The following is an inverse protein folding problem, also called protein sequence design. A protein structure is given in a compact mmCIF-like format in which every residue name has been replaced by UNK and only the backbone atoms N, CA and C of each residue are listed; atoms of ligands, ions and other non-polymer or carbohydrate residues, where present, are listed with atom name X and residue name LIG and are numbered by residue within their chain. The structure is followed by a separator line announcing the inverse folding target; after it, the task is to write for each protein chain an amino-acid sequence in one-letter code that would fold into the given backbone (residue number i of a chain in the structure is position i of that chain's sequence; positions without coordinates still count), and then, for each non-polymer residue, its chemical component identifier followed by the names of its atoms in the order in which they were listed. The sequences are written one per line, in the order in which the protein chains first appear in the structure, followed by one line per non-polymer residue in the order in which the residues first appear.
data_IF_563259986726
#
_entry.id   IF_563259986726
#
_cell.length_a   1.000
_cell.length_b   1.000
_cell.length_c   1.000
_cell.angle_alpha   90.00
_cell.angle_beta   90.00
_cell.angle_gamma   90.00
#
_symmetry.space_group_name_H-M   'P 1'
#
loop_
_entity.id
_entity.type
_entity.pdbx_description
1 polymer ?
#
# COMPACT_ATOMS: atom_id res chain seq x y z
N UNK A 1 2.81 -21.04 6.82
CA UNK A 1 1.59 -20.68 6.54
C UNK A 1 1.66 -22.09 5.83
N UNK A 2 1.57 -22.62 4.11
CA UNK A 2 1.41 -23.75 3.65
C UNK A 2 2.50 -24.64 4.20
N UNK A 3 3.36 -24.73 4.43
CA UNK A 3 4.49 -24.79 5.07
C UNK A 3 4.35 -25.66 6.17
N UNK A 4 3.68 -24.47 7.01
CA UNK A 4 3.36 -25.16 8.64
C UNK A 4 2.34 -26.28 8.90
N UNK A 5 0.94 -25.97 7.72
CA UNK A 5 0.07 -26.74 7.68
C UNK A 5 0.62 -28.02 7.03
N UNK A 6 1.49 -28.47 6.14
CA UNK A 6 2.23 -29.77 5.68
C UNK A 6 2.74 -30.09 6.78
N UNK A 7 3.68 -29.48 7.60
CA UNK A 7 4.40 -29.74 8.75
C UNK A 7 3.78 -30.31 9.95
N UNK A 8 2.44 -29.92 9.89
CA UNK A 8 1.14 -30.36 11.22
C UNK A 8 0.80 -31.30 10.70
N UNK A 9 0.77 -31.63 9.63
CA UNK A 9 -0.08 -33.39 8.36
C UNK A 9 0.82 -34.31 9.41
N UNK A 10 2.22 -34.28 8.47
CA UNK A 10 3.49 -35.13 8.85
C UNK A 10 3.45 -35.43 10.72
N UNK A 11 3.35 -34.20 11.44
CA UNK A 11 3.31 -34.51 12.96
C UNK A 11 2.13 -35.37 13.39
N UNK A 12 1.06 -35.13 12.74
CA UNK A 12 0.02 -35.88 13.04
C UNK A 12 -0.08 -37.16 12.67
N UNK A 13 0.29 -37.28 11.41
CA UNK A 13 0.39 -38.72 11.22
C UNK A 13 2.10 -39.69 11.89
N UNK A 14 2.91 -39.09 12.79
CA UNK A 14 3.85 -39.38 13.29
C UNK A 14 3.10 -39.88 14.61
N UNK A 15 2.09 -39.60 14.89
CA UNK A 15 1.34 -39.19 16.45
C UNK A 15 0.34 -40.35 16.19
N UNK A 16 0.14 -41.26 14.93
CA UNK A 16 -1.05 -41.98 14.50
C UNK A 16 -2.44 -41.48 14.25
N UNK A 17 -2.60 -40.27 13.97
CA UNK A 17 -3.79 -39.36 14.07
C UNK A 17 -3.96 -39.71 12.43
N UNK A 18 -5.32 -38.67 11.87
CA UNK A 18 -5.40 -38.67 10.44
C UNK A 18 -5.00 -37.24 10.15
N UNK A 19 -3.76 -36.94 9.23
CA UNK A 19 -3.38 -35.82 8.92
C UNK A 19 -4.27 -34.80 8.16
N UNK A 20 -5.76 -35.44 7.40
CA UNK A 20 -6.79 -35.02 6.54
C UNK A 20 -7.63 -33.55 7.47
N UNK A 21 -7.35 -34.25 8.94
CA UNK A 21 -7.79 -32.84 9.82
C UNK A 21 -7.33 -31.91 9.93
N UNK A 22 -6.10 -32.06 9.38
CA UNK A 22 -5.28 -30.51 9.29
C UNK A 22 -5.58 -30.12 7.61
N UNK A 23 -6.80 -28.87 7.52
CA UNK A 23 -7.41 -28.42 6.81
C UNK A 23 -8.11 -27.32 7.09
N UNK A 24 -8.02 -25.75 6.38
CA UNK A 24 -8.81 -24.85 6.75
C UNK A 24 -10.17 -25.02 7.05
N UNK A 25 -10.60 -24.77 8.04
CA UNK A 25 -12.15 -24.81 7.73
C UNK A 25 -12.78 -23.49 7.61
N UNK A 26 -12.60 -22.56 7.71
CA UNK A 26 -13.06 -21.52 6.64
C UNK A 26 -12.19 -20.97 5.46
N UNK A 27 -13.31 -20.19 4.84
CA UNK A 27 -12.14 -20.28 3.05
C UNK A 27 -10.70 -19.31 3.79
N UNK A 28 -9.76 -19.32 2.96
CA UNK A 28 -8.52 -19.27 2.55
C UNK A 28 -8.23 -18.15 0.86
N UNK A 29 -8.12 -17.50 1.03
CA UNK A 29 -7.47 -16.74 -0.03
C UNK A 29 -6.23 -16.36 0.17
N UNK A 30 -5.11 -17.29 -0.67
CA UNK A 30 -3.89 -16.45 -0.90
C UNK A 30 -3.45 -15.68 -2.02
N UNK A 31 -3.11 -14.71 -2.41
CA UNK A 31 -2.63 -13.49 -3.44
C UNK A 31 -1.20 -13.92 -3.44
N UNK A 32 -0.81 -13.81 -4.48
CA UNK A 32 1.19 -13.93 -4.95
C UNK A 32 1.10 -12.50 -5.63
N UNK A 33 1.63 -11.93 -4.81
CA UNK A 33 2.11 -10.24 -4.98
C UNK A 33 3.52 -9.54 -4.45
N UNK A 34 3.93 -10.03 -3.64
CA UNK A 34 4.81 -9.90 -2.97
C UNK A 34 6.61 -10.36 -3.72
N UNK A 35 6.73 -11.56 -5.26
CA UNK A 35 7.43 -11.94 -5.55
C UNK A 35 8.23 -11.28 -6.80
N UNK A 36 6.74 -10.20 -7.35
CA UNK A 36 7.63 -9.27 -8.67
C UNK A 36 8.57 -8.39 -7.84
N UNK A 37 9.89 -8.15 -8.96
CA UNK A 37 10.36 -6.58 -8.65
C UNK A 37 10.81 -6.23 -10.16
N UNK A 38 10.48 -4.78 -9.92
CA UNK A 38 11.35 -3.86 -10.72
C UNK A 38 12.50 -3.84 -11.49
N UNK A 39 12.90 -4.94 -11.98
CA UNK A 39 14.01 -5.53 -12.55
C UNK A 39 14.33 -4.80 -14.36
N UNK A 40 13.08 -4.34 -14.50
CA UNK A 40 13.38 -3.53 -16.22
C UNK A 40 12.08 -2.30 -15.53
N UNK A 41 12.04 -1.15 -16.38
CA UNK A 41 11.11 -0.06 -15.92
C UNK A 41 11.38 0.82 -17.29
N UNK A 42 10.43 1.81 -16.98
CA UNK A 42 10.85 2.92 -18.44
C UNK A 42 10.77 2.90 -20.00
N UNK A 43 10.53 1.25 -19.96
CA UNK A 43 9.64 0.86 -21.32
C UNK A 43 8.77 -0.21 -21.76
N UNK A 44 8.31 -0.35 -23.12
CA UNK A 44 7.12 -1.29 -23.21
C UNK A 44 6.72 -2.90 -22.92
N UNK A 45 8.66 -3.10 -23.06
CA UNK A 45 8.69 -4.84 -22.60
C UNK A 45 8.96 -4.82 -21.27
N UNK A 46 8.94 -3.86 -20.09
CA UNK A 46 8.86 -3.79 -18.77
C UNK A 46 8.53 -5.06 -17.93
N UNK A 47 7.16 -4.76 -18.22
CA UNK A 47 6.24 -5.79 -17.41
C UNK A 47 7.02 -7.11 -18.15
N UNK A 48 6.74 -7.72 -19.22
CA UNK A 48 6.96 -8.96 -19.64
C UNK A 48 8.27 -9.13 -19.35
N UNK A 49 9.43 -8.52 -18.98
CA UNK A 49 10.45 -8.78 -18.55
C UNK A 49 11.22 -9.23 -17.72
N UNK A 50 9.91 -8.70 -16.47
CA UNK A 50 9.62 -8.28 -14.84
C UNK A 50 9.06 -9.80 -14.32
N UNK A 51 7.77 -10.43 -15.34
CA UNK A 51 7.29 -11.33 -15.04
C UNK A 51 7.91 -12.65 -15.55
N UNK A 52 9.05 -12.28 -16.86
CA UNK A 52 9.38 -13.75 -16.89
C UNK A 52 10.78 -13.94 -15.67
N UNK A 53 11.34 -12.61 -14.91
CA UNK A 53 12.08 -13.13 -13.91
C UNK A 53 12.02 -13.13 -12.70
N UNK A 54 10.78 -12.89 -12.21
CA UNK A 54 9.45 -13.16 -11.49
C UNK A 54 9.92 -15.20 -11.45
N UNK A 55 9.36 -15.51 -12.69
CA UNK A 55 8.90 -16.86 -12.40
C UNK A 55 10.37 -17.45 -12.71
N UNK A 56 11.47 -17.03 -13.27
CA UNK A 56 12.80 -17.81 -13.41
C UNK A 56 13.33 -17.93 -11.92
N UNK A 57 12.86 -16.86 -10.91
CA UNK A 57 13.48 -16.94 -9.56
C UNK A 57 12.33 -17.84 -7.83
N UNK A 58 11.28 -17.66 -8.84
CA UNK A 58 10.00 -18.00 -8.05
C UNK A 58 9.62 -19.30 -8.18
N UNK A 59 9.98 -20.50 -9.29
CA UNK A 59 9.20 -21.30 -9.49
C UNK A 59 8.99 -22.33 -8.56
N UNK A 60 9.86 -22.74 -7.58
CA UNK A 60 9.77 -23.75 -6.42
C UNK A 60 8.69 -23.47 -5.84
N UNK A 61 8.29 -22.02 -5.20
CA UNK A 61 7.69 -21.70 -4.55
C UNK A 61 6.18 -21.50 -5.35
N UNK A 62 6.21 -21.63 -6.35
CA UNK A 62 4.71 -21.14 -6.87
C UNK A 62 4.26 -22.89 -7.12
N UNK A 63 5.23 -23.67 -7.65
CA UNK A 63 5.18 -25.46 -7.69
C UNK A 63 4.83 -25.72 -6.32
N UNK A 64 5.07 -25.00 -5.07
CA UNK A 64 4.30 -25.53 -3.54
C UNK A 64 3.10 -24.91 -3.10
N UNK A 65 2.76 -23.64 -3.89
CA UNK A 65 2.00 -22.96 -3.54
C UNK A 65 0.71 -23.73 -4.24
N UNK A 66 1.11 -23.73 -5.22
CA UNK A 66 -0.01 -24.88 -6.54
C UNK A 66 0.05 -26.37 -5.96
N UNK A 67 0.60 -27.25 -5.69
CA UNK A 67 0.71 -28.27 -4.89
C UNK A 67 -0.75 -27.91 -3.56
N UNK A 68 -0.03 -26.65 -2.99
CA UNK A 68 -1.19 -26.42 -1.49
C UNK A 68 -2.75 -26.63 -2.18
N UNK A 69 -3.01 -25.33 -3.29
CA UNK A 69 -4.48 -25.77 -3.59
C UNK A 69 -4.96 -27.16 -3.81
N UNK A 70 -4.10 -27.88 -3.55
CA UNK A 70 -4.86 -29.52 -4.66
C UNK A 70 -5.53 -30.16 -3.24
N UNK A 71 -4.00 -30.02 -2.29
CA UNK A 71 -3.84 -30.67 -1.24
C UNK A 71 -4.50 -30.20 -0.05
N UNK A 72 -5.19 -28.77 0.34
CA UNK A 72 -6.01 -28.63 1.28
C UNK A 72 -7.36 -27.67 0.26
N UNK A 73 -8.94 -28.13 1.04
CA UNK A 73 -9.76 -27.89 0.85
C UNK A 73 -10.22 -26.17 1.65
N UNK A 74 -11.30 -25.61 0.68
CA UNK A 74 -11.08 -24.45 1.07
C UNK A 74 -10.48 -22.90 1.24
N UNK A 75 -9.23 -23.92 -0.19
CA UNK A 75 -8.22 -23.16 -0.20
C UNK A 75 -8.07 -22.44 -1.46
N UNK A 76 -7.64 -21.12 -1.84
CA UNK A 76 -7.60 -20.88 -2.95
C UNK A 76 -6.40 -19.71 -3.00
N UNK A 77 -5.67 -20.30 -4.24
CA UNK A 77 -4.65 -19.04 -4.66
C UNK A 77 -5.28 -18.39 -5.82
N UNK A 78 -4.45 -16.94 -5.45
CA UNK A 78 -4.56 -16.53 -6.95
C UNK A 78 -3.48 -16.00 -7.68
N UNK A 79 -3.33 -16.48 -8.76
CA UNK A 79 -1.89 -16.33 -9.39
C UNK A 79 -1.40 -15.39 -9.66
N UNK A 80 0.18 -15.32 -9.53
CA UNK A 80 1.26 -13.78 -9.81
C UNK A 80 0.55 -13.05 -11.20
N UNK A 81 1.02 -11.98 -11.08
CA UNK A 81 0.31 -11.18 -12.14
C UNK A 81 -1.15 -10.84 -12.01
N UNK A 82 -1.48 -10.86 -11.41
CA UNK A 82 -3.36 -10.52 -11.19
C UNK A 82 -3.51 -9.48 -10.55
N UNK A 83 -2.79 -9.13 -9.13
CA UNK A 83 -2.86 -8.22 -8.41
C UNK A 83 -2.33 -8.05 -6.69
N UNK A 84 -2.23 -7.09 -6.77
CA UNK A 84 -2.05 -7.26 -4.83
C UNK A 84 -3.26 -7.65 -4.32
N UNK A 85 -2.87 -8.15 -3.14
CA UNK A 85 -3.74 -9.06 -1.81
C UNK A 85 -5.08 -8.09 -1.27
N UNK A 86 -4.76 -7.10 -1.07
CA UNK A 86 -6.02 -6.35 -0.73
C UNK A 86 -6.94 -5.66 -1.85
N UNK A 87 -6.49 -5.30 -2.77
CA UNK A 87 -7.03 -4.87 -4.02
C UNK A 87 -7.68 -5.66 -4.57
N UNK A 88 -7.65 -6.89 -5.15
CA UNK A 88 -7.89 -7.99 -4.93
C UNK A 88 -9.00 -8.37 -3.98
N UNK A 89 -8.74 -8.06 -2.81
CA UNK A 89 -9.60 -8.26 -1.86
C UNK A 89 -10.66 -7.66 -1.94
N UNK A 90 -10.53 -5.97 -1.83
CA UNK A 90 -11.87 -4.60 -2.08
C UNK A 90 -12.02 -5.13 -3.62
N UNK A 91 -11.56 -5.87 -4.79
CA UNK A 91 -12.64 -5.16 -5.92
C UNK A 91 -13.35 -7.13 -5.86
N UNK A 92 -13.27 -8.20 -5.46
CA UNK A 92 -13.70 -9.29 -6.13
C UNK A 92 -14.04 -10.01 -4.37
N UNK A 93 -13.09 -10.14 -3.69
CA UNK A 93 -12.98 -11.81 -2.62
C UNK A 93 -13.93 -11.02 -1.21
N UNK A 94 -13.87 -9.75 -0.93
CA UNK A 94 -14.75 -9.58 0.01
C UNK A 94 -16.49 -8.95 -0.37
N UNK A 95 -17.50 -9.62 0.36
CA UNK A 95 -18.68 -10.33 0.33
C UNK A 95 -19.51 -9.04 1.31
N UNK A 96 -19.23 -8.08 1.97
CA UNK A 96 -19.83 -7.29 3.07
C UNK A 96 -20.47 -8.63 4.07
N UNK A 97 -21.64 -9.42 3.51
CA UNK A 97 -22.50 -10.28 3.98
C UNK A 97 -22.43 -12.01 3.39
N UNK A 98 -21.56 -12.89 4.15
CA UNK A 98 -21.83 -14.06 3.88
C UNK A 98 -23.24 -14.89 4.66
N UNK A 99 -23.61 -16.05 3.44
CA UNK A 99 -24.60 -16.57 3.61
C UNK A 99 -23.77 -18.07 4.39
N UNK A 100 -24.33 -18.77 5.36
CA UNK A 100 -23.81 -20.28 5.41
C UNK A 100 -25.43 -21.37 5.80
N UNK A 101 -25.58 -22.17 5.38
CA UNK A 101 -26.17 -23.34 6.01
C UNK A 101 -26.28 -23.98 7.33
N UNK A 102 -26.96 -23.85 8.05
CA UNK A 102 -26.53 -24.20 9.33
C UNK A 102 -28.01 -24.87 10.02
N UNK A 103 -27.87 -25.89 10.88
CA UNK A 103 -29.52 -26.23 11.79
C UNK A 103 -31.04 -26.06 10.47
N UNK A 104 -30.56 -26.37 9.51
CA UNK A 104 -31.53 -26.37 8.55
C UNK A 104 -31.60 -25.01 7.99
N UNK A 105 -31.68 -24.21 8.29
CA UNK A 105 -31.82 -22.97 7.55
C UNK A 105 -30.17 -22.15 7.67
N UNK A 106 -30.84 -20.75 6.45
CA UNK A 106 -29.62 -20.49 6.16
C UNK A 106 -29.36 -18.89 7.58
N UNK A 107 -28.34 -18.95 7.44
CA UNK A 107 -27.83 -17.71 8.19
C UNK A 107 -27.44 -16.58 7.46
N UNK A 108 -27.27 -15.51 7.77
CA UNK A 108 -26.75 -14.37 7.41
C UNK A 108 -25.91 -13.85 8.38
N UNK A 109 -24.31 -13.11 8.31
CA UNK A 109 -23.39 -12.95 8.99
C UNK A 109 -22.77 -12.11 8.53
N UNK A 110 -21.45 -10.60 9.32
CA UNK A 110 -21.16 -9.77 8.74
C UNK A 110 -19.65 -10.67 7.96
N UNK A 111 -19.05 -10.00 7.06
CA UNK A 111 -17.57 -10.70 6.36
C UNK A 111 -16.95 -9.76 7.56
N UNK A 112 -15.78 -10.88 7.98
CA UNK A 112 -14.88 -10.61 8.61
C UNK A 112 -13.60 -11.53 8.42
N UNK A 113 -12.42 -10.61 8.48
CA UNK A 113 -11.31 -11.63 7.95
C UNK A 113 -10.14 -11.07 9.41
N UNK A 114 -9.34 -12.29 9.09
CA UNK A 114 -7.55 -11.95 9.74
C UNK A 114 -6.65 -11.71 8.19
N UNK A 115 -5.99 -11.31 8.00
CA UNK A 115 -4.75 -11.57 6.96
C UNK A 115 -3.35 -11.55 7.59
N UNK A 116 -2.33 -12.37 6.92
CA UNK A 116 -1.30 -12.26 7.23
C UNK A 116 -0.43 -11.59 6.77
N UNK A 117 -0.87 -9.71 6.71
CA UNK A 117 -0.52 -8.63 6.03
C UNK A 117 -1.06 -7.84 6.59
N UNK A 118 -0.11 -6.62 7.62
CA UNK A 118 -0.68 -5.46 8.18
C UNK A 118 -1.64 -5.04 7.90
N UNK A 119 -1.48 -4.39 6.50
CA UNK A 119 -2.59 -3.76 5.66
C UNK A 119 -3.73 -4.74 4.68
N UNK A 120 -4.09 -5.66 5.64
CA UNK A 120 -5.63 -6.88 5.87
C UNK A 120 -6.57 -5.32 6.22
N UNK A 121 -6.45 -3.98 7.08
CA UNK A 121 -6.92 -3.09 7.58
C UNK A 121 -7.61 -2.19 6.23
N UNK A 122 -7.49 -2.24 5.18
CA UNK A 122 -7.65 -1.71 3.77
C UNK A 122 -9.41 -2.29 3.56
N UNK A 123 -9.56 -3.32 4.13
CA UNK A 123 -11.07 -3.82 3.69
C UNK A 123 -11.94 -2.50 4.70
N UNK A 124 -11.51 -2.76 5.55
CA UNK A 124 -12.30 -1.63 6.99
C UNK A 124 -12.81 -0.38 5.93
N UNK A 125 -13.12 -0.12 4.72
CA UNK A 125 -12.82 0.66 4.05
C UNK A 125 -14.46 0.52 3.12
N UNK A 126 -14.17 -0.60 3.29
CA UNK A 126 -16.03 -1.47 2.53
C UNK A 126 -16.86 -1.93 4.42
N UNK A 127 -16.53 -1.89 4.79
CA UNK A 127 -17.15 -1.92 6.38
C UNK A 127 -17.05 -3.46 6.47
N UNK A 128 -16.25 -4.43 6.22
CA UNK A 128 -15.61 -5.52 6.85
C UNK A 128 -14.51 -4.93 7.67
N UNK A 129 -15.26 -6.10 8.79
CA UNK A 129 -14.20 -5.60 9.94
C UNK A 129 -12.83 -6.63 9.90
N UNK A 130 -11.95 -5.94 9.89
CA UNK A 130 -10.67 -7.11 9.57
C UNK A 130 -9.26 -6.55 9.62
N UNK A 131 -8.04 -7.53 10.08
CA UNK A 131 -7.07 -6.61 10.42
C UNK A 131 -5.60 -7.06 10.11
N UNK A 132 -4.54 -7.33 10.13
CA UNK A 132 -3.48 -8.28 10.31
C UNK A 132 -2.59 -8.74 11.83
N UNK A 133 -2.50 -10.21 11.00
CA UNK A 133 -2.12 -10.72 12.23
C UNK A 133 -0.70 -11.80 11.98
N UNK A 134 0.39 -12.70 12.73
CA UNK A 134 1.19 -13.62 12.05
C UNK A 134 0.72 -14.82 11.74
N UNK A 135 1.56 -15.17 11.30
CA UNK A 135 0.99 -16.92 9.97
C UNK A 135 0.69 -17.64 11.57
N UNK A 136 1.40 -18.01 12.54
CA UNK A 136 0.69 -18.68 13.54
C UNK A 136 -0.75 -18.42 13.72
N UNK A 137 -0.57 -17.34 13.78
CA UNK A 137 -2.09 -16.50 14.63
C UNK A 137 -3.26 -16.77 13.40
N UNK A 138 -3.06 -16.54 12.15
CA UNK A 138 -4.13 -17.09 11.14
C UNK A 138 -3.73 -18.28 10.77
N UNK A 139 -2.72 -19.07 11.27
CA UNK A 139 -3.09 -20.57 11.32
C UNK A 139 -4.11 -20.93 12.01
N UNK A 140 -3.86 -20.69 12.97
CA UNK A 140 -4.80 -21.03 13.99
C UNK A 140 -6.63 -20.68 13.78
N UNK A 141 -6.26 -19.46 13.41
CA UNK A 141 -8.16 -19.26 12.89
C UNK A 141 -8.01 -19.93 11.99
N UNK A 142 -7.32 -20.70 11.25
CA UNK A 142 -7.85 -21.48 9.95
C UNK A 142 -8.42 -23.10 10.11
N UNK A 143 -7.27 -23.59 11.44
CA UNK A 143 -8.07 -24.45 11.62
C UNK A 143 -9.22 -24.40 13.18
N UNK A 144 -9.73 -23.13 12.94
CA UNK A 144 -10.72 -23.09 13.61
C UNK A 144 -10.83 -22.51 15.57
N UNK A 145 -9.73 -21.97 15.52
CA UNK A 145 -9.49 -21.26 16.85
C UNK A 145 -9.96 -20.18 16.60
N UNK A 146 -10.54 -19.71 17.81
CA UNK A 146 -11.30 -18.31 18.24
C UNK A 146 -9.46 -17.07 18.21
N UNK A 147 -10.02 -16.09 17.25
CA UNK A 147 -9.00 -15.23 17.63
C UNK A 147 -9.25 -14.58 18.91
N UNK A 148 -8.34 -14.52 20.30
CA UNK A 148 -7.99 -13.75 21.61
C UNK A 148 -7.85 -12.67 20.96
N UNK A 149 -8.22 -11.74 21.87
CA UNK A 149 -7.80 -9.85 22.29
C UNK A 149 -8.86 -10.03 22.93
N UNK A 150 -8.24 -8.85 23.88
CA UNK A 150 -8.95 -7.69 24.57
C UNK A 150 -9.64 -6.97 24.19
N UNK A 151 -11.08 -6.44 24.86
CA UNK A 151 -11.94 -5.68 24.12
C UNK A 151 -11.23 -4.67 24.12
N UNK A 152 -11.41 -3.54 22.94
CA UNK A 152 -10.40 -2.60 22.61
C UNK A 152 -11.44 -1.80 22.99
N UNK A 153 -10.49 -0.59 23.21
CA UNK A 153 -11.21 0.94 23.31
C UNK A 153 -11.29 1.19 21.44
N UNK A 154 -12.31 2.15 21.47
CA UNK A 154 -13.01 2.70 20.13
C UNK A 154 -12.89 4.20 20.22
N UNK A 155 -11.53 4.58 19.01
CA UNK A 155 -11.59 5.81 19.07
C UNK A 155 -12.37 6.42 18.17
N UNK A 156 -13.33 7.20 17.97
CA UNK A 156 -14.32 7.84 16.83
C UNK A 156 -13.50 8.74 16.43
N UNK A 157 -13.67 8.60 14.84
CA UNK A 157 -12.74 9.86 14.32
C UNK A 157 -13.36 10.76 13.25
N UNK A 158 -13.91 11.49 13.65
CA UNK A 158 -15.32 12.71 13.23
C UNK A 158 -14.69 13.23 11.55
N UNK A 159 -15.56 12.73 10.80
CA UNK A 159 -14.88 13.77 9.67
C UNK A 159 -16.09 14.31 9.20
N UNK A 160 -15.94 16.04 8.63
CA UNK A 160 -16.92 16.90 8.20
C UNK A 160 -16.62 17.58 7.55
N UNK A 161 -17.82 18.81 6.74
CA UNK A 161 -17.25 19.62 5.48
C UNK A 161 -16.47 18.79 4.47
N UNK A 162 -16.04 18.98 3.58
CA UNK A 162 -15.43 18.64 2.18
C UNK A 162 -14.47 18.94 1.69
N UNK A 163 -13.46 17.96 1.15
CA UNK A 163 -11.81 18.17 0.46
C UNK A 163 -12.18 19.66 -0.25
N UNK A 164 -10.98 20.09 -0.31
CA UNK A 164 -11.12 21.62 -1.95
C UNK A 164 -10.81 20.75 -2.57
N UNK A 165 -11.29 21.03 -4.00
CA UNK A 165 -9.85 21.08 -5.17
C UNK A 165 -8.70 20.37 -5.09
N UNK A 166 -8.98 19.62 -6.20
CA UNK A 166 -6.97 19.45 -6.13
C UNK A 166 -6.77 18.74 -4.82
N UNK A 167 -7.07 18.90 -3.67
CA UNK A 167 -6.87 17.33 -2.29
C UNK A 167 -7.14 15.96 -2.89
N UNK A 168 -6.00 15.33 -2.09
CA UNK A 168 -6.12 14.34 -2.91
C UNK A 168 -6.53 13.19 -1.90
N UNK A 169 -7.27 11.36 -1.98
CA UNK A 169 -6.75 10.72 -0.89
C UNK A 169 -5.49 10.33 -0.05
N UNK A 170 -4.49 10.94 -1.17
CA UNK A 170 -3.28 10.67 -0.01
C UNK A 170 -3.15 11.84 0.99
N UNK A 171 -3.46 13.11 0.79
CA UNK A 171 -3.12 14.04 1.04
C UNK A 171 -4.31 14.06 2.90
N UNK A 172 -5.40 13.43 2.69
CA UNK A 172 -6.57 13.02 3.44
C UNK A 172 -6.10 11.67 4.31
N UNK A 173 -5.24 11.13 4.15
CA UNK A 173 -4.61 9.74 4.84
C UNK A 173 -3.49 10.24 5.58
N UNK A 174 -2.66 10.92 4.24
CA UNK A 174 -1.26 11.80 5.88
C UNK A 174 -2.05 12.45 6.94
N UNK A 175 -2.61 13.26 6.67
CA UNK A 175 -3.23 14.00 7.81
C UNK A 175 -4.10 13.42 8.95
N UNK A 176 -4.35 12.07 8.57
CA UNK A 176 -5.32 11.24 9.26
C UNK A 176 -4.39 10.24 10.09
N UNK A 177 -3.42 10.14 9.60
CA UNK A 177 -2.31 9.30 9.82
C UNK A 177 -1.34 10.28 10.96
N UNK A 178 -1.03 11.47 10.55
CA UNK A 178 -0.36 12.29 11.79
C UNK A 178 -1.05 12.75 13.06
N UNK A 179 -2.70 12.96 12.99
CA UNK A 179 -3.63 13.07 13.75
C UNK A 179 -3.66 12.00 15.03
N UNK A 180 -3.91 10.43 14.43
CA UNK A 180 -4.15 9.54 15.32
C UNK A 180 -2.74 9.28 15.79
N UNK A 181 -1.25 9.20 15.12
CA UNK A 181 -0.64 9.14 15.74
C UNK A 181 -0.31 9.97 16.92
N UNK A 182 -0.61 10.90 16.90
CA UNK A 182 -0.11 12.36 17.73
C UNK A 182 -1.08 11.69 19.45
N UNK A 183 -2.32 11.10 19.10
CA UNK A 183 -2.97 10.93 19.94
C UNK A 183 -2.64 9.87 20.56
N UNK A 184 -2.46 8.43 19.95
CA UNK A 184 -1.61 7.35 20.24
C UNK A 184 -2.58 6.39 20.46
N UNK A 185 -3.29 5.67 19.22
CA UNK A 185 -4.11 4.47 19.33
C UNK A 185 -3.81 3.43 19.06
N UNK A 186 -2.82 3.12 19.59
CA UNK A 186 -1.87 1.73 19.60
C UNK A 186 -2.95 0.40 20.10
N UNK A 187 -2.97 -0.59 20.03
CA UNK A 187 -3.81 -1.51 20.09
C UNK A 187 -5.75 -1.69 20.32
N UNK A 188 -6.13 -0.03 19.76
CA UNK A 188 -7.62 0.31 19.95
C UNK A 188 -8.44 0.34 19.02
N UNK A 189 -9.25 0.50 18.42
CA UNK A 189 -9.98 0.48 17.23
C UNK A 189 -10.43 2.12 16.76
N UNK A 190 -10.11 2.27 15.91
CA UNK A 190 -10.70 3.81 15.25
C UNK A 190 -12.07 3.47 14.54
N UNK A 191 -12.72 4.23 14.64
CA UNK A 191 -14.14 4.47 13.94
C UNK A 191 -14.35 5.67 13.42
N UNK A 192 -14.68 5.63 11.79
CA UNK A 192 -14.93 7.05 11.09
C UNK A 192 -16.46 6.67 10.83
N UNK A 193 -16.70 8.18 11.39
CA UNK A 193 -18.01 8.93 11.40
C UNK A 193 -18.06 10.09 10.91
N UNK A 194 -19.68 10.59 11.29
CA UNK A 194 -19.74 12.15 10.75
C UNK A 194 -20.39 12.15 9.32
N UNK A 195 -21.15 13.74 9.14
CA UNK A 195 -21.70 13.47 7.73
C UNK A 195 -20.73 14.00 6.75
N UNK A 196 -18.80 13.95 6.88
CA UNK A 196 -17.83 14.13 5.92
C UNK A 196 -17.70 12.92 5.18
N UNK A 197 -18.50 11.75 5.54
CA UNK A 197 -18.19 10.15 5.02
C UNK A 197 -19.03 10.40 3.66
N UNK A 198 -20.12 10.99 3.87
CA UNK A 198 -21.23 11.06 2.42
C UNK A 198 -20.12 11.32 1.31
N UNK A 199 -19.23 12.51 1.21
CA UNK A 199 -18.82 12.82 0.90
C UNK A 199 -17.36 12.32 0.05
N UNK A 200 -16.76 11.14 0.84
CA UNK A 200 -16.11 10.09 0.38
C UNK A 200 -16.52 8.80 -0.60
N UNK A 201 -15.57 8.86 -1.02
CA UNK A 201 -15.47 7.71 -2.19
C UNK A 201 -15.20 6.24 -1.48
N UNK A 202 -15.49 5.17 -1.86
CA UNK A 202 -15.06 3.70 -1.11
C UNK A 202 -13.43 3.66 -0.88
N UNK A 203 -12.73 4.24 -2.24
CA UNK A 203 -11.19 4.30 -2.43
C UNK A 203 -10.40 4.77 -1.66
N UNK A 204 -11.19 6.40 -1.25
CA UNK A 204 -10.66 7.52 0.05
C UNK A 204 -11.01 6.83 1.24
N UNK A 205 -11.92 5.99 1.70
CA UNK A 205 -11.93 5.46 2.79
C UNK A 205 -10.78 4.37 2.89
N UNK A 206 -11.07 3.38 1.88
CA UNK A 206 -9.99 2.31 1.80
C UNK A 206 -8.53 2.68 2.21
N UNK A 207 -8.27 3.88 1.46
CA UNK A 207 -6.90 4.62 1.65
C UNK A 207 -6.50 4.69 2.92
N UNK A 208 -7.48 5.45 4.00
CA UNK A 208 -7.22 5.74 5.10
C UNK A 208 -7.60 4.64 5.96
N UNK A 209 -8.19 3.43 5.67
CA UNK A 209 -8.06 2.20 6.27
C UNK A 209 -6.76 1.77 6.66
N UNK A 210 -6.47 1.38 5.34
CA UNK A 210 -4.87 1.46 4.61
C UNK A 210 -3.62 1.00 5.67
N UNK A 211 -3.77 2.36 5.80
CA UNK A 211 -2.62 3.63 6.79
C UNK A 211 -2.84 2.66 8.84
N UNK A 212 -3.95 1.88 8.43
CA UNK A 212 -4.24 1.67 10.01
C UNK A 212 -3.30 1.26 10.94
N UNK A 213 -2.03 0.34 10.31
CA UNK A 213 -1.12 -0.06 11.37
C UNK A 213 0.13 1.06 11.38
N UNK A 214 0.18 2.33 10.42
CA UNK A 214 1.57 3.20 10.27
C UNK A 214 0.52 4.66 11.51
N UNK A 215 -0.25 4.38 11.66
CA UNK A 215 -0.97 5.34 12.85
C UNK A 215 -1.38 4.42 14.25
N UNK A 216 -1.08 3.29 14.04
CA UNK A 216 -1.24 2.54 15.27
C UNK A 216 -2.08 1.81 15.70
N UNK A 217 -3.34 1.66 15.22
CA UNK A 217 -4.50 1.27 15.17
C UNK A 217 -4.66 -0.26 15.20
N UNK A 218 -5.13 -1.04 15.41
CA UNK A 218 -5.46 -2.52 14.93
C UNK A 218 -6.44 -2.64 14.10
N UNK A 219 -7.07 -1.39 13.31
CA UNK A 219 -8.30 -0.96 12.16
C UNK A 219 -8.71 0.39 12.32
N UNK A 220 -9.25 0.25 11.15
CA UNK A 220 -9.88 2.09 11.28
C UNK A 220 -10.92 1.63 10.23
N UNK A 221 -11.86 1.75 10.71
CA UNK A 221 -13.33 1.13 10.46
C UNK A 221 -14.48 2.33 9.90
N UNK A 222 -14.71 1.86 8.57
CA UNK A 222 -15.64 2.28 8.22
C UNK A 222 -17.05 2.21 7.96
N UNK A 223 -18.37 2.27 8.73
CA UNK A 223 -19.60 1.89 8.51
C UNK A 223 -20.45 1.52 7.38
N UNK A 224 -20.59 0.09 6.99
CA UNK A 224 -21.56 0.01 5.36
C UNK A 224 -23.05 1.17 5.65
N UNK A 225 -22.96 1.87 4.37
CA UNK A 225 -23.87 3.10 4.24
C UNK A 225 -23.90 2.84 2.21
N UNK A 226 -24.46 4.10 2.02
CA UNK A 226 -24.51 4.18 0.32
C UNK A 226 -23.38 3.79 -0.66
N UNK A 227 -22.35 4.69 0.16
CA UNK A 227 -21.23 4.61 -0.86
C UNK A 227 -21.06 3.12 -0.93
N UNK A 228 -20.73 2.30 0.46
CA UNK A 228 -20.56 1.04 0.02
C UNK A 228 -21.39 0.31 -1.06
N UNK A 229 -22.69 0.43 -1.12
CA UNK A 229 -23.66 0.29 -2.44
C UNK A 229 -23.27 0.11 -3.53
N UNK A 230 -22.58 1.98 -3.63
CA UNK A 230 -22.51 2.34 -5.02
C UNK A 230 -20.91 1.76 -5.93
N UNK A 231 -20.21 1.47 -5.02
CA UNK A 231 -18.94 0.37 -5.19
C UNK A 231 -19.43 -0.61 -5.34
N UNK A 232 -19.76 -1.18 -4.76
CA UNK A 232 -20.68 -2.80 -4.62
C UNK A 232 -21.10 -3.02 -6.32
N UNK A 233 -21.73 -1.96 -6.71
CA UNK A 233 -22.29 -1.98 -8.15
C UNK A 233 -21.21 -2.12 -9.26
N UNK A 234 -20.47 -0.65 -8.96
CA UNK A 234 -19.36 -0.04 -9.53
C UNK A 234 -18.00 -1.48 -10.06
N UNK A 235 -17.88 -2.31 -9.08
CA UNK A 235 -17.09 -3.03 -9.25
C UNK A 235 -17.69 -4.51 -9.95
N UNK A 236 -19.04 -4.55 -9.75
CA UNK A 236 -19.82 -5.44 -10.50
C UNK A 236 -20.40 -6.71 -9.65
N UNK A 237 -20.17 -6.34 -8.10
CA UNK A 237 -21.11 -7.59 -7.26
C UNK A 237 -22.12 -7.98 -8.10
N UNK A 238 -22.79 -9.08 -7.92
CA UNK A 238 -24.33 -9.28 -8.39
C UNK A 238 -25.51 -8.82 -7.58
N UNK A 239 -26.60 -8.49 -7.75
CA UNK A 239 -27.90 -7.90 -7.61
C UNK A 239 -28.37 -8.97 -6.33
N UNK A 240 -27.85 -9.84 -6.29
CA UNK A 240 -28.56 -10.42 -5.17
C UNK A 240 -27.64 -10.50 -3.77
N UNK A 241 -26.11 -10.23 -4.08
CA UNK A 241 -25.38 -10.19 -3.06
C UNK A 241 -25.79 -8.63 -2.63
N UNK A 242 -25.43 -7.38 -3.52
CA UNK A 242 -26.45 -6.52 -2.77
C UNK A 242 -27.10 -6.03 -2.06
N UNK A 243 -28.17 -6.79 -2.16
CA UNK A 243 -29.44 -6.49 -1.64
C UNK A 243 -29.50 -7.63 -0.80
N UNK A 244 -28.68 -8.12 -0.84
CA UNK A 244 -28.38 -9.21 0.70
C UNK A 244 -27.87 -7.94 1.81
N UNK A 245 -26.71 -7.63 1.20
CA UNK A 245 -25.84 -6.65 2.29
C UNK A 245 -26.72 -5.05 2.84
N UNK A 246 -27.63 -4.64 2.23
CA UNK A 246 -28.17 -3.03 2.39
C UNK A 246 -29.54 -4.45 3.00
N UNK A 247 -29.93 -5.01 3.01
CA UNK A 247 -31.31 -5.76 3.96
C UNK A 247 -30.65 -6.22 4.53
N UNK A 248 -29.76 -6.78 5.06
CA UNK A 248 -29.09 -7.26 6.38
C UNK A 248 -28.71 -6.05 7.42
N UNK A 249 -27.55 -5.14 7.12
CA UNK A 249 -27.44 -3.97 7.46
C UNK A 249 -27.96 -3.82 8.23
N UNK A 250 -29.51 -3.10 7.60
CA UNK A 250 -30.46 -2.29 7.92
C UNK A 250 -31.29 -2.89 8.74
N UNK A 251 -31.35 -4.21 9.01
CA UNK A 251 -31.99 -5.42 10.11
C UNK A 251 -31.61 -5.16 11.36
N UNK A 252 -29.96 -5.33 10.79
CA UNK A 252 -29.07 -5.58 12.55
C UNK A 252 -28.51 -3.84 12.75
N UNK A 253 -28.66 -3.07 11.97
CA UNK A 253 -28.75 -1.60 12.99
C UNK A 253 -27.23 -1.18 12.56
N UNK A 254 -26.42 -1.97 11.51
CA UNK A 254 -25.69 -1.49 10.81
C UNK A 254 -25.14 -1.03 9.86
N UNK A 255 -26.27 -0.75 9.26
CA UNK A 255 -26.23 0.18 8.41
C UNK A 255 -25.71 1.99 8.77
N UNK A 256 -25.03 2.79 8.30
CA UNK A 256 -25.32 4.06 8.58
C UNK A 256 -25.99 5.31 7.76
N UNK A 257 -26.70 5.91 8.29
CA UNK A 257 -27.28 7.31 7.36
C UNK A 257 -27.03 8.76 8.12
N UNK A 258 -27.27 9.40 6.95
CA UNK A 258 -26.63 10.94 7.29
C UNK A 258 -27.16 11.56 8.20
N UNK A 259 -26.68 12.10 9.05
CA UNK A 259 -27.02 13.07 10.66
C UNK A 259 -28.01 11.85 11.13
N UNK A 260 -27.48 10.74 12.07
CA UNK A 260 -27.69 9.84 12.78
C UNK A 260 -27.03 10.44 13.69
N UNK A 261 -27.58 9.76 15.29
CA UNK A 261 -26.70 10.19 16.33
C UNK A 261 -25.20 9.35 16.20
N UNK A 262 -24.46 10.05 16.65
CA UNK A 262 -23.18 9.77 16.76
C UNK A 262 -23.10 8.67 17.69
N UNK A 263 -22.36 7.75 17.99
CA UNK A 263 -22.08 6.34 18.46
C UNK A 263 -21.27 6.55 19.93
N UNK A 264 -21.23 5.94 20.87
CA UNK A 264 -20.85 5.99 22.16
C UNK A 264 -19.29 5.76 21.69
N UNK A 265 -18.16 6.18 21.64
CA UNK A 265 -16.90 5.77 21.85
C UNK A 265 -16.06 5.68 22.83
N UNK A 266 -15.01 5.58 22.96
CA UNK A 266 -14.36 5.88 24.54
C UNK A 266 -13.67 7.04 24.47
N UNK A 267 -13.34 7.85 23.03
CA UNK A 267 -13.06 9.07 23.26
C UNK A 267 -13.06 9.34 21.51
N UNK A 268 -13.00 10.59 21.24
CA UNK A 268 -13.04 11.06 19.87
C UNK A 268 -11.95 12.27 19.68
N UNK A 269 -11.89 11.90 17.96
CA UNK A 269 -11.30 13.20 17.17
C UNK A 269 -11.83 13.67 16.49
N UNK A 270 -11.80 14.98 15.67
CA UNK A 270 -12.74 15.21 14.50
C UNK A 270 -11.77 16.17 13.57
N UNK A 271 -12.12 15.91 12.42
CA UNK A 271 -11.31 16.80 10.78
C UNK A 271 -12.30 17.30 10.21
N UNK A 272 -12.24 18.34 10.11
CA UNK A 272 -13.28 19.13 8.87
C UNK A 272 -12.18 18.92 7.47
N UNK A 273 -13.07 18.43 6.88
CA UNK A 273 -11.93 17.86 5.45
C UNK A 273 -11.57 19.66 4.63
N UNK A 274 -12.06 20.54 4.93
CA UNK A 274 -11.79 21.90 4.62
C UNK A 274 -10.41 22.08 5.28
N UNK A 275 -10.25 21.88 5.82
CA UNK A 275 -8.71 21.48 6.39
C UNK A 275 -7.61 21.51 5.80
N UNK A 276 -7.88 19.96 5.35
CA UNK A 276 -6.50 19.04 4.43
C UNK A 276 -5.94 20.26 3.34
N UNK A 277 -4.80 19.79 3.11
CA UNK A 277 -3.51 20.69 2.70
C UNK A 277 -2.62 19.83 1.78
N UNK A 278 -2.45 19.77 0.51
CA UNK A 278 -1.32 19.11 -0.29
C UNK A 278 -0.34 19.01 0.62
N UNK A 279 0.04 17.76 0.72
CA UNK A 279 1.13 17.15 1.43
C UNK A 279 2.10 15.62 1.33
N UNK A 280 3.31 15.80 1.22
CA UNK A 280 3.98 14.21 1.85
C UNK A 280 4.07 13.72 3.21
N UNK A 281 4.71 12.81 3.10
CA UNK A 281 4.97 12.40 4.01
C UNK A 281 6.64 12.08 4.08
N UNK A 282 7.39 12.27 4.75
CA UNK A 282 8.83 11.69 5.02
C UNK A 282 9.86 12.66 5.74
N UNK A 283 11.13 12.73 5.75
CA UNK A 283 11.59 11.63 4.59
C UNK A 283 12.30 10.65 4.94
N UNK A 284 11.84 9.91 6.12
CA UNK A 284 11.85 8.56 7.00
C UNK A 284 10.52 7.91 7.73
N UNK A 285 9.77 8.63 7.79
CA UNK A 285 8.36 7.82 8.57
C UNK A 285 6.84 8.31 7.98
N UNK A 286 6.20 7.76 8.11
CA UNK A 286 5.09 7.83 7.80
C UNK A 286 3.90 8.94 8.21
N UNK A 287 4.10 9.16 9.61
CA UNK A 287 3.31 9.89 10.08
C UNK A 287 4.52 11.51 10.10
N UNK A 288 5.53 11.55 9.74
CA UNK A 288 6.30 12.85 9.45
C UNK A 288 5.63 13.76 8.03
N UNK A 289 4.39 14.22 8.03
CA UNK A 289 3.74 15.01 7.29
C UNK A 289 4.31 16.35 7.14
N UNK A 290 4.06 16.72 5.75
CA UNK A 290 4.92 17.84 5.47
C UNK A 290 4.43 18.30 4.20
N UNK A 291 4.13 19.80 4.53
CA UNK A 291 2.71 20.50 3.54
C UNK A 291 3.87 20.28 1.91
N UNK A 292 3.12 20.60 1.33
CA UNK A 292 3.96 20.52 -0.12
C UNK A 292 5.36 21.81 -0.34
N UNK A 293 4.73 22.75 -0.07
CA UNK A 293 5.63 23.78 -0.31
C UNK A 293 6.35 23.99 0.71
N UNK A 294 6.58 23.08 1.72
CA UNK A 294 7.93 22.84 2.95
C UNK A 294 8.51 21.82 2.54
N UNK A 295 8.72 21.03 1.53
CA UNK A 295 9.54 20.02 1.96
C UNK A 295 10.81 20.26 1.85
N UNK A 296 11.65 21.47 0.30
CA UNK A 296 12.50 22.37 0.32
C UNK A 296 13.09 22.42 1.15
N UNK A 297 12.77 22.92 2.57
CA UNK A 297 12.85 22.93 3.93
C UNK A 297 13.59 21.95 4.68
N UNK A 298 12.91 20.97 4.90
CA UNK A 298 13.13 19.51 5.65
C UNK A 298 14.09 19.33 4.81
N UNK A 299 14.45 18.64 3.24
CA UNK A 299 14.97 18.15 2.47
C UNK A 299 16.61 18.81 3.00
N UNK A 300 16.70 20.59 3.06
CA UNK A 300 17.97 20.98 3.51
C UNK A 300 18.52 20.86 4.66
N UNK A 301 17.09 20.97 5.51
CA UNK A 301 17.78 20.09 6.65
C UNK A 301 18.06 18.63 7.09
N UNK A 302 17.79 18.01 6.64
CA UNK A 302 18.18 16.22 6.38
C UNK A 302 19.81 16.01 5.82
N UNK A 303 20.03 17.26 5.07
CA UNK A 303 20.92 17.16 4.20
C UNK A 303 22.46 17.77 4.87
N UNK A 304 21.50 18.95 5.46
CA UNK A 304 22.90 19.30 6.56
C UNK A 304 22.83 18.66 7.70
N UNK A 305 21.96 17.13 8.10
CA UNK A 305 22.52 16.38 9.53
C UNK A 305 23.21 15.47 8.85
N UNK A 306 23.08 15.30 7.55
CA UNK A 306 24.20 14.33 7.39
C UNK A 306 25.39 14.90 6.64
N UNK A 307 25.65 16.02 6.65
CA UNK A 307 27.09 16.64 6.52
C UNK A 307 28.04 16.51 7.70
N UNK A 308 29.02 15.80 7.64
CA UNK A 308 30.14 14.69 8.22
C UNK A 308 30.16 16.10 9.38
N UNK A 309 30.71 15.50 10.99
CA UNK A 309 30.62 17.16 11.73
C UNK A 309 31.82 17.79 12.00
N UNK A 310 32.05 19.16 12.31
CA UNK A 310 33.12 19.70 12.41
C UNK A 310 34.46 19.12 12.56
N UNK A 311 34.26 18.21 13.59
CA UNK A 311 35.25 17.19 14.23
C UNK A 311 35.89 16.24 13.04
N UNK A 312 35.55 16.19 12.67
CA UNK A 312 35.70 15.18 10.94
C UNK A 312 35.78 15.68 10.04
N UNK A 313 35.42 16.66 9.65
CA UNK A 313 36.27 17.42 8.61
C UNK A 313 37.30 18.62 9.07
N UNK A 314 37.60 18.51 10.46
CA UNK A 314 38.59 19.17 10.93
C UNK A 314 40.00 17.75 10.68
N UNK A 315 39.42 17.13 11.48
CA UNK A 315 40.29 15.37 11.92
C UNK A 315 40.53 15.61 9.74
N UNK A 316 40.35 15.21 8.98
CA UNK A 316 40.19 15.58 7.40
C UNK A 316 41.33 16.40 6.63
N UNK A 317 40.96 17.58 7.13
CA UNK A 317 41.78 18.59 7.14
C UNK A 317 43.48 18.69 7.47
N UNK A 318 43.37 18.11 9.03
CA UNK A 318 44.82 18.37 9.64
C UNK A 318 45.61 16.58 9.15
N UNK A 319 44.60 15.47 8.37
CA UNK A 319 45.95 14.50 7.82
C UNK A 319 46.26 15.02 6.45
N UNK A 320 47.47 15.43 6.80
CA UNK A 320 48.15 16.11 4.88
C UNK A 320 48.16 15.09 4.16
N UNK A 321 47.39 15.54 2.81
CA UNK A 321 47.39 15.05 1.69
C UNK A 321 47.69 13.60 1.01
N UNK A 322 47.77 12.58 1.98
CA UNK A 322 47.25 11.04 1.38
C UNK A 322 45.94 10.44 1.03
N UNK A 323 45.87 10.04 0.13
CA UNK A 323 44.29 9.84 -0.63
C UNK A 323 43.68 8.68 0.78
N UNK A 324 42.92 9.28 2.15
CA UNK A 324 42.25 8.50 2.19
C UNK A 324 41.05 8.40 0.70
N UNK A 325 40.73 7.00 0.54
CA UNK A 325 39.82 6.63 -0.51
C UNK A 325 38.31 7.14 -0.13
N UNK A 326 38.44 8.38 0.66
CA UNK A 326 36.81 9.20 1.08
C UNK A 326 35.95 9.95 -0.27
N UNK A 327 34.78 9.40 -0.25
CA UNK A 327 34.08 9.94 -1.37
C UNK A 327 34.29 11.60 -0.87
N UNK A 328 34.74 12.71 -2.00
CA UNK A 328 34.84 13.81 -2.12
C UNK A 328 32.78 14.23 -1.80
N UNK A 329 32.59 15.05 -1.08
CA UNK A 329 31.31 15.71 -1.11
C UNK A 329 30.85 17.16 -2.17
N UNK A 330 30.99 16.10 -3.49
CA UNK A 330 30.91 16.64 -4.76
C UNK A 330 29.14 16.87 -4.86
N UNK A 331 28.88 18.35 -4.57
CA UNK A 331 27.44 18.57 -4.33
C UNK A 331 26.88 18.17 -6.23
N UNK A 332 27.73 18.29 -6.88
CA UNK A 332 27.13 17.45 -8.01
C UNK A 332 28.36 16.72 -8.69
N UNK A 333 27.88 15.44 -9.37
CA UNK A 333 28.25 14.44 -9.59
C UNK A 333 28.08 13.91 -11.14
N UNK A 334 29.12 13.62 -12.48
CA UNK A 334 28.87 13.55 -13.49
C UNK A 334 28.59 11.82 -13.46
N UNK A 335 27.26 11.78 -14.10
CA UNK A 335 27.21 10.43 -14.50
C UNK A 335 27.19 10.21 -16.05
N UNK A 336 26.87 8.98 -16.24
CA UNK A 336 26.86 8.69 -17.67
C UNK A 336 25.77 7.54 -17.71
N UNK A 337 24.61 8.17 -18.72
CA UNK A 337 23.33 7.44 -19.02
C UNK A 337 22.83 7.69 -20.71
N UNK A 338 23.02 6.46 -21.14
CA UNK A 338 22.68 6.25 -22.75
C UNK A 338 23.74 6.84 -23.50
N UNK A 339 24.75 7.37 -23.24
CA UNK A 339 25.98 7.99 -23.80
C UNK A 339 26.27 9.56 -23.78
N UNK A 340 24.89 10.11 -22.74
CA UNK A 340 25.00 11.56 -22.21
C UNK A 340 25.59 11.85 -20.83
N UNK A 341 26.11 12.90 -20.82
CA UNK A 341 26.81 13.47 -19.30
C UNK A 341 25.46 13.79 -18.74
N UNK A 342 25.35 13.66 -17.60
CA UNK A 342 24.16 14.42 -16.64
C UNK A 342 25.26 14.69 -15.30
N UNK A 343 24.57 15.40 -14.32
CA UNK A 343 25.19 15.88 -13.19
C UNK A 343 23.61 15.37 -12.49
N UNK A 344 23.94 14.62 -11.50
CA UNK A 344 23.69 14.08 -10.50
C UNK A 344 24.08 14.79 -8.62
N UNK A 345 22.84 15.31 -7.95
CA UNK A 345 23.01 16.00 -6.97
C UNK A 345 22.29 15.88 -5.74
N UNK A 346 22.82 16.32 -4.85
CA UNK A 346 21.44 16.12 -3.58
C UNK A 346 19.83 16.71 -4.02
N UNK A 347 19.35 16.01 -3.64
CA UNK A 347 17.58 15.84 -3.47
C UNK A 347 17.07 15.65 -4.95
N UNK A 348 18.02 15.08 -5.82
CA UNK A 348 17.63 14.71 -7.29
C UNK A 348 17.11 13.33 -6.41
N UNK A 349 15.76 13.49 -7.30
CA UNK A 349 14.73 12.32 -7.30
C UNK A 349 15.20 10.82 -8.32
N UNK A 350 15.34 9.78 -7.62
CA UNK A 350 16.48 8.86 -8.45
C UNK A 350 14.94 7.82 -8.95
N UNK A 351 14.08 7.68 -7.49
CA UNK A 351 12.95 6.64 -7.90
C UNK A 351 11.68 7.63 -7.86
N UNK A 352 10.80 7.48 -8.83
CA UNK A 352 9.38 7.74 -8.84
C UNK A 352 8.40 6.53 -9.18
N UNK A 353 7.86 6.42 -8.24
CA UNK A 353 6.99 4.91 -8.50
C UNK A 353 5.22 5.11 -8.07
N UNK A 354 4.44 4.96 -8.62
CA UNK A 354 3.10 4.96 -8.77
C UNK A 354 2.51 3.44 -8.53
N UNK A 355 2.33 3.26 -7.21
CA UNK A 355 2.63 1.55 -6.68
C UNK A 355 1.38 1.70 -5.00
N UNK A 356 1.65 0.46 -4.46
CA UNK A 356 0.86 0.50 -3.55
C UNK A 356 -0.21 0.33 -4.20
N UNK A 357 -1.23 -0.67 -2.94
CA UNK A 357 -2.59 -0.98 -3.05
C UNK A 357 -3.32 -0.03 -2.15
N UNK A 358 -2.59 0.91 -1.56
CA UNK A 358 -3.07 2.33 -0.97
C UNK A 358 -3.85 3.26 -1.73
N UNK A 359 -2.86 3.44 -2.97
CA UNK A 359 -3.12 4.28 -3.77
C UNK A 359 -3.95 4.12 -5.61
N UNK A 360 -3.12 2.95 -5.67
CA UNK A 360 -3.58 2.32 -7.24
C UNK A 360 -5.06 1.60 -7.39
N UNK A 361 -5.86 1.46 -5.90
CA UNK A 361 -6.63 0.92 -6.13
C UNK A 361 -7.96 2.37 -5.64
N UNK A 362 -7.33 3.46 -6.19
CA UNK A 362 -7.84 4.42 -6.50
C UNK A 362 -8.00 5.60 -7.19
N UNK A 363 -9.28 5.06 -8.15
CA UNK A 363 -9.21 5.47 -9.79
C UNK A 363 -8.90 7.43 -9.84
N UNK A 364 -9.38 8.02 -8.47
CA UNK A 364 -9.64 9.46 -8.62
C UNK A 364 -8.03 9.96 -8.81
N UNK A 365 -7.35 9.57 -7.86
CA UNK A 365 -5.69 9.93 -7.99
C UNK A 365 -4.98 8.97 -9.67
N UNK A 366 -5.50 7.89 -9.57
CA UNK A 366 -4.62 6.94 -11.15
C UNK A 366 -5.34 7.79 -12.20
N UNK A 367 -6.38 8.53 -12.31
CA UNK A 367 -6.76 9.03 -13.50
C UNK A 367 -6.17 10.34 -13.58
N UNK A 368 -5.90 11.19 -12.01
CA UNK A 368 -5.50 12.50 -11.63
C UNK A 368 -4.11 12.29 -12.53
N UNK A 369 -3.22 11.12 -12.33
CA UNK A 369 -1.98 11.44 -12.39
C UNK A 369 -1.55 10.95 -14.12
N UNK A 370 -2.78 10.18 -14.61
CA UNK A 370 -2.74 10.66 -16.51
C UNK A 370 -2.89 11.50 -16.71
N UNK A 371 -4.05 12.34 -16.30
CA UNK A 371 -4.61 13.74 -16.80
C UNK A 371 -3.26 14.39 -16.70
N UNK A 372 -2.46 14.92 -15.37
CA UNK A 372 -1.10 15.32 -15.03
C UNK A 372 -0.01 15.07 -16.33
N UNK A 373 0.15 13.66 -16.64
CA UNK A 373 0.86 13.01 -17.81
C UNK A 373 0.84 13.90 -19.11
N UNK A 374 -0.69 14.05 -19.04
CA UNK A 374 -1.33 14.07 -21.00
C UNK A 374 -0.93 15.65 -20.82
N UNK A 375 -1.26 16.66 -19.77
CA UNK A 375 -0.91 18.04 -19.60
C UNK A 375 0.23 18.66 -19.69
N UNK A 376 1.88 17.41 -18.86
CA UNK A 376 2.85 17.49 -19.48
C UNK A 376 3.80 17.13 -20.76
N UNK A 377 3.19 16.27 -21.15
CA UNK A 377 3.67 15.79 -22.77
C UNK A 377 3.02 16.88 -23.32
N UNK A 378 1.75 17.42 -23.69
CA UNK A 378 1.13 18.35 -23.98
C UNK A 378 2.22 19.71 -24.00
N UNK A 379 2.88 20.19 -22.89
CA UNK A 379 3.83 21.00 -22.71
C UNK A 379 5.48 20.92 -23.14
N UNK A 380 5.40 19.68 -23.30
CA UNK A 380 7.01 19.18 -23.74
C UNK A 380 7.77 18.52 -22.54
N UNK A 381 7.45 18.16 -21.48
CA UNK A 381 7.65 18.20 -20.10
C UNK A 381 8.36 16.39 -20.76
N UNK A 382 9.44 15.91 -19.82
CA UNK A 382 9.66 14.86 -20.32
C UNK A 382 10.65 14.65 -18.58
N UNK A 383 10.39 13.19 -18.31
CA UNK A 383 11.27 13.02 -16.53
C UNK A 383 12.60 13.06 -17.07
N UNK A 384 13.51 13.35 -16.07
CA UNK A 384 15.21 13.34 -16.47
C UNK A 384 15.39 11.62 -16.45
N UNK A 385 16.63 11.61 -17.34
CA UNK A 385 16.77 10.29 -17.59
C UNK A 385 17.21 9.20 -16.39
N UNK A 386 17.77 9.70 -15.53
CA UNK A 386 18.07 9.06 -14.40
C UNK A 386 17.13 8.66 -13.60
N UNK A 387 15.64 9.22 -13.85
CA UNK A 387 14.58 8.80 -12.55
C UNK A 387 14.23 7.38 -13.05
N UNK A 388 14.15 6.27 -12.35
CA UNK A 388 13.72 5.05 -12.45
C UNK A 388 12.51 5.56 -11.82
N UNK A 389 11.50 5.44 -12.81
CA UNK A 389 9.85 5.63 -13.43
C UNK A 389 9.51 4.10 -13.48
N UNK A 390 8.24 4.05 -12.50
CA UNK A 390 7.45 2.80 -12.74
C UNK A 390 5.60 2.82 -11.80
N UNK A 391 5.00 2.14 -13.27
CA UNK A 391 3.41 2.04 -12.56
C UNK A 391 3.39 0.47 -12.49
N UNK A 392 2.86 0.47 -11.00
CA UNK A 392 2.40 -1.09 -10.70
C UNK A 392 1.45 -0.92 -10.05
N UNK A 393 0.09 -1.42 -11.00
CA UNK A 393 -1.28 -1.14 -10.27
C UNK A 393 -1.59 -2.51 -9.53
N UNK A 394 -2.49 -2.07 -8.59
CA UNK A 394 -2.85 -3.54 -7.72
C UNK A 394 -4.21 -4.28 -8.31
N UNK A 395 -4.72 -4.14 -9.42
CA UNK A 395 -5.08 -4.91 -10.38
C UNK A 395 -5.27 -4.08 -11.97
N UNK A 396 -5.49 -5.52 -12.52
CA UNK A 396 -5.79 -4.91 -13.93
C UNK A 396 -6.83 -3.66 -14.58
N UNK A 397 -7.56 -4.00 -13.69
CA UNK A 397 -9.31 -2.63 -13.50
C UNK A 397 -8.43 -1.26 -13.91
N UNK A 398 -7.28 -1.43 -13.43
CA UNK A 398 -6.29 0.24 -13.22
C UNK A 398 -5.91 0.50 -15.00
N UNK A 399 -4.80 -0.42 -15.65
CA UNK A 399 -4.77 -0.12 -16.93
C UNK A 399 -6.03 -0.16 -17.93
N UNK A 400 -6.72 -1.12 -17.62
CA UNK A 400 -8.14 -0.89 -18.11
C UNK A 400 -8.33 -0.11 -18.62
N UNK A 401 -9.06 1.14 -17.61
CA UNK A 401 -9.61 2.11 -17.73
C UNK A 401 -8.42 3.07 -18.11
N UNK A 402 -7.31 3.22 -17.67
CA UNK A 402 -6.56 4.21 -18.18
C UNK A 402 -5.93 4.16 -19.72
N UNK A 403 -5.94 2.86 -20.18
CA UNK A 403 -6.20 2.16 -21.40
C UNK A 403 -7.20 2.86 -21.99
N UNK A 404 -8.26 2.56 -21.62
CA UNK A 404 -9.62 3.48 -22.02
C UNK A 404 -9.84 5.05 -22.36
N UNK A 405 -9.23 5.69 -21.32
CA UNK A 405 -9.90 6.70 -21.16
C UNK A 405 -8.47 7.90 -22.05
N UNK A 406 -7.32 7.26 -23.04
CA UNK A 406 -6.47 7.49 -23.34
C UNK A 406 -5.42 7.86 -22.90
N UNK A 407 -5.07 7.89 -21.47
CA UNK A 407 -4.34 8.18 -20.95
C UNK A 407 -3.31 7.27 -20.46
N UNK A 408 -3.22 5.57 -20.46
CA UNK A 408 -1.89 5.23 -20.94
C UNK A 408 -0.48 5.74 -21.50
N UNK A 409 -1.09 5.97 -22.47
CA UNK A 409 0.35 6.28 -23.50
C UNK A 409 0.78 7.72 -23.44
N UNK A 410 0.70 8.35 -22.87
CA UNK A 410 1.08 9.62 -21.56
C UNK A 410 2.01 9.06 -20.34
N UNK A 411 1.41 8.29 -19.79
CA UNK A 411 1.66 7.90 -18.50
C UNK A 411 3.45 7.21 -19.34
N UNK A 412 3.32 6.28 -20.02
CA UNK A 412 4.07 5.63 -21.21
C UNK A 412 5.37 6.72 -21.43
N UNK A 413 4.55 7.91 -22.12
CA UNK A 413 5.78 8.99 -23.45
C UNK A 413 6.66 9.17 -21.29
N UNK A 414 5.91 8.92 -20.56
CA UNK A 414 6.90 9.97 -19.37
C UNK A 414 7.30 8.95 -18.46
N UNK A 415 7.59 7.83 -19.13
CA UNK A 415 8.63 6.58 -18.58
C UNK A 415 7.26 5.85 -17.40
N UNK A 416 6.23 5.85 -17.45
CA UNK A 416 5.48 5.31 -16.51
C UNK A 416 4.82 3.96 -16.75
N UNK A 417 5.43 3.54 -17.69
CA UNK A 417 5.18 2.14 -18.14
C UNK A 417 4.56 0.82 -17.61
N UNK A 418 3.47 -0.11 -17.54
CA UNK A 418 3.30 -1.11 -16.41
C UNK A 418 4.34 -1.91 -16.36
N UNK A 419 4.90 -2.03 -15.08
CA UNK A 419 6.07 -2.61 -14.90
C UNK A 419 5.84 -4.17 -14.00
N UNK A 420 4.73 -4.54 -13.52
CA UNK A 420 4.02 -5.21 -12.37
C UNK A 420 2.76 -5.38 -12.06
N UNK A 421 1.97 -6.29 -11.93
CA UNK A 421 0.91 -5.91 -11.10
C UNK A 421 0.91 -6.97 -9.59
N UNK A 422 1.82 -5.90 -9.12
CA UNK A 422 2.40 -7.11 -7.30
C UNK A 422 2.82 -5.58 -6.65
N UNK A 423 3.01 -5.67 -5.08
CA UNK A 423 3.12 -5.13 -4.48
C UNK A 423 4.80 -4.33 -4.70
N UNK A 424 5.84 -4.51 -5.44
CA UNK A 424 7.32 -3.84 -6.28
C UNK A 424 7.62 -2.84 -4.94
N UNK A 425 7.82 -1.75 -5.65
CA UNK A 425 8.01 -1.14 -4.93
C UNK A 425 7.98 -0.19 -3.48
N UNK A 426 6.39 -0.50 -3.36
CA UNK A 426 5.93 -0.50 -1.88
C UNK A 426 6.46 -1.41 -0.81
N UNK A 427 7.08 -2.59 -0.83
CA UNK A 427 7.71 -3.22 -0.05
C UNK A 427 9.25 -3.75 -0.12
N UNK A 428 10.01 -2.57 -1.04
CA UNK A 428 11.92 -2.53 -0.57
C UNK A 428 11.38 -3.27 -2.39
N UNK A 429 10.49 -3.95 -3.26
CA UNK A 429 10.95 -4.95 -4.84
C UNK A 429 11.15 -3.80 -5.65
N UNK A 430 11.94 -2.37 -5.54
CA UNK A 430 11.95 -1.33 -6.63
C UNK A 430 13.33 -2.15 -7.19
N UNK A 431 13.89 -3.08 -7.17
CA UNK A 431 14.62 -3.52 -8.41
C UNK A 431 16.42 -2.33 -8.24
N UNK A 432 17.36 -2.81 -8.80
CA UNK A 432 18.38 -1.89 -9.09
C UNK A 432 18.15 -0.95 -9.88
N UNK A 433 18.77 0.38 -9.37
CA UNK A 433 18.96 1.65 -10.28
C UNK A 433 20.04 1.18 -11.12
N UNK A 434 20.35 2.19 -12.03
CA UNK A 434 21.23 2.20 -13.07
C UNK A 434 22.31 2.29 -12.64
N UNK A 435 23.41 1.04 -13.07
CA UNK A 435 24.61 1.38 -12.37
C UNK A 435 25.42 2.66 -12.27
N UNK A 436 25.34 3.40 -13.44
CA UNK A 436 26.10 4.76 -13.43
C UNK A 436 25.62 5.68 -11.85
N UNK A 437 24.02 5.31 -12.01
CA UNK A 437 23.64 6.04 -11.15
C UNK A 437 23.98 5.99 -9.33
N UNK A 438 24.05 4.71 -9.58
CA UNK A 438 24.50 3.97 -8.22
C UNK A 438 25.85 4.11 -7.55
N UNK A 439 26.60 3.82 -8.71
CA UNK A 439 27.92 4.19 -8.23
C UNK A 439 28.32 5.89 -7.81
N UNK A 440 27.75 7.18 -9.25
CA UNK A 440 27.23 7.86 -8.72
C UNK A 440 26.88 8.59 -7.20
N UNK A 441 25.88 7.91 -7.16
CA UNK A 441 25.04 8.00 -5.48
C UNK A 441 26.53 7.97 -4.83
N UNK A 442 27.15 6.67 -4.47
CA UNK A 442 27.93 6.22 -3.62
C UNK A 442 29.48 7.69 -4.04
N UNK A 443 30.16 7.56 -4.92
CA UNK A 443 30.72 8.48 -5.20
C UNK A 443 31.04 9.76 -4.76
N UNK A 444 29.93 10.31 -4.60
CA UNK A 444 29.52 12.05 -4.41
C UNK A 444 29.30 11.78 -3.40
N UNK A 445 28.88 10.81 -2.17
CA UNK A 445 27.93 10.35 -1.32
C UNK A 445 26.63 11.31 -0.83
N UNK A 446 25.57 11.50 -2.15
CA UNK A 446 24.71 11.97 -2.58
C UNK A 446 23.45 11.46 -1.45
N UNK A 447 22.55 12.53 -0.85
CA UNK A 447 21.28 12.47 -0.62
C UNK A 447 20.24 12.73 -1.49
N UNK A 448 19.86 11.54 -2.10
CA UNK A 448 18.87 11.55 -3.11
C UNK A 448 17.78 11.01 -2.52
N UNK A 449 16.32 11.12 -3.36
CA UNK A 449 14.98 10.93 -2.99
C UNK A 449 14.49 9.97 -3.94
N UNK A 450 13.53 9.30 -3.29
CA UNK A 450 12.35 8.57 -3.52
C UNK A 450 11.08 9.29 -3.66
N UNK A 451 10.28 9.04 -4.61
CA UNK A 451 8.69 9.68 -4.19
C UNK A 451 7.93 8.46 -4.95
N UNK A 452 7.23 7.74 -3.73
CA UNK A 452 6.31 6.61 -4.24
C UNK A 452 4.56 6.92 -3.33
N UNK A 453 3.66 6.19 -4.03
CA UNK A 453 2.50 6.70 -3.70
C UNK A 453 2.34 5.07 -2.55
N UNK A 454 3.00 4.93 -2.17
CA UNK A 454 3.17 3.79 -0.71
C UNK A 454 2.56 4.15 0.55
N UNK A 455 2.84 3.60 1.62
CA UNK A 455 2.16 3.48 2.62
C UNK A 455 3.70 3.87 3.99
N UNK A 456 4.67 3.18 3.22
CA UNK A 456 5.89 2.71 4.12
C UNK A 456 6.95 3.58 3.17
N UNK A 457 7.62 4.55 4.14
CA UNK A 457 9.32 5.10 3.85
C UNK A 457 10.34 5.05 5.01
N UNK A 458 10.35 4.15 5.72
CA UNK A 458 11.62 3.96 6.24
C UNK A 458 12.87 3.99 5.58
N UNK A 459 14.09 4.48 5.79
CA UNK A 459 15.29 4.74 5.34
C UNK A 459 15.29 2.51 5.49
N UNK A 460 16.02 2.57 4.02
CA UNK A 460 16.69 1.42 3.47
C UNK A 460 15.27 0.64 3.09
N UNK A 461 14.33 1.15 3.32
CA UNK A 461 12.78 0.21 2.95
C UNK A 461 12.76 0.43 1.80
N UNK A 462 12.86 1.23 0.97
CA UNK A 462 12.33 1.51 -0.70
C UNK A 462 13.14 0.87 -1.61
N UNK A 463 14.74 1.45 -1.38
CA UNK A 463 15.99 1.37 -2.23
C UNK A 463 17.24 1.62 -1.03
N UNK A 464 18.24 0.88 -0.81
CA UNK A 464 19.12 0.43 -0.59
C UNK A 464 19.96 1.90 -0.49
N UNK A 465 20.37 2.49 -1.88
CA UNK A 465 21.04 3.84 -1.71
C UNK A 465 19.99 4.73 -2.15
N UNK A 466 19.16 5.01 -1.45
CA UNK A 466 18.30 5.86 -1.10
C UNK A 466 18.43 6.20 -0.04
N UNK A 467 18.34 7.40 0.82
CA UNK A 467 18.58 7.96 2.34
C UNK A 467 16.95 9.01 2.39
N UNK A 468 16.33 9.52 1.62
CA UNK A 468 15.10 10.41 1.77
C UNK A 468 14.14 9.46 1.04
N UNK A 469 12.79 9.02 1.73
CA UNK A 469 11.64 8.28 0.64
C UNK A 469 10.84 9.85 0.82
N UNK A 470 9.64 9.39 0.39
CA UNK A 470 8.77 10.53 0.52
C UNK A 470 6.91 9.93 -0.24
N UNK A 471 6.19 10.20 1.01
CA UNK A 471 4.92 9.20 0.16
C UNK A 471 4.35 10.52 -0.04
N UNK A 472 3.67 10.50 -1.28
CA UNK A 472 3.06 11.58 -1.80
C UNK A 472 1.78 11.44 -2.72
#
# INVERSE_FOLDING_TARGET
GVVDLAAMRDAIAAAGGDPERINPLTPVDLVIDHSVMVDRFGNPTAFADNVKIEYERNRERYEFLRWGQQAFRNFRVVPPGTGICHQVNLEYLAKGVWTSEADGATWAYPDTLVGTDSHTTMINGLGVLGWGVGGIEAEAAMLGQPVSMLIPEVIGFKLSGKLHEGITATDLVLTVTEMLRKRGVVGKFVEFYGDGLADLTLADRATIANMAPEYGATCGFFPIDARTIEYMKLSGRDDDTIALVEAYCKAQGLWRDNGQADPVFTDTLSLDLADVRPSLAGPKRPQDRVLLGKVPEVFLEVQRQQAPSQDVADMQSEGGAQAAVGAAHAGEVPVEIDGEKHLLKHGDVVIAAITSCTNTSNPGVMLAAGLLAKNARAKGLTRKPWVKTSLAPGSKVVTDYLARAGLQDDLDALGFNLVGYGCTTCIGNSGPLPDAIEKGIVKGDLVVASVLSGNRNFEGRVHQSVKTNWLA
#
